data_IF_593145253695
#
_entry.id   IF_593145253695
#
_cell.length_a   1.000
_cell.length_b   1.000
_cell.length_c   1.000
_cell.angle_alpha   90.00
_cell.angle_beta   90.00
_cell.angle_gamma   90.00
#
_symmetry.space_group_name_H-M   'P 1'
#
loop_
_entity.id
_entity.type
_entity.pdbx_description
1 polymer ?
#
# COMPACT_ATOMS: atom_id res chain seq x y z
N UNK A 1 -55.79 -1.86 -18.43
CA UNK A 1 -55.12 -0.88 -19.07
C UNK A 1 -54.20 -1.55 -20.35
N UNK A 2 -54.75 -0.16 -20.74
CA UNK A 2 -53.98 -0.41 -22.53
C UNK A 2 -52.51 -1.03 -22.65
N UNK A 3 -52.51 -1.98 -23.86
CA UNK A 3 -51.46 -2.52 -24.06
C UNK A 3 -49.92 -1.39 -23.23
N UNK A 4 -50.13 -0.37 -24.16
CA UNK A 4 -49.33 0.63 -24.37
C UNK A 4 -48.58 1.10 -23.07
N UNK A 5 -49.87 1.29 -22.15
CA UNK A 5 -49.36 1.76 -21.03
C UNK A 5 -48.79 0.82 -20.32
N UNK A 6 -48.71 -0.64 -20.38
CA UNK A 6 -47.95 -1.87 -19.69
C UNK A 6 -46.76 -1.69 -19.57
N UNK A 7 -46.50 -1.61 -21.68
CA UNK A 7 -45.02 -1.08 -21.80
C UNK A 7 -44.26 -0.20 -21.46
N UNK A 8 -45.15 1.19 -21.06
CA UNK A 8 -44.42 2.38 -21.05
C UNK A 8 -44.38 2.00 -19.18
N UNK A 9 -44.66 1.54 -18.24
CA UNK A 9 -44.43 0.85 -16.91
C UNK A 9 -43.32 0.40 -17.08
N UNK A 10 -43.19 -1.15 -17.64
CA UNK A 10 -41.89 -1.91 -17.77
C UNK A 10 -41.06 -1.34 -18.25
N UNK A 11 -41.28 -0.21 -19.12
CA UNK A 11 -39.56 0.36 -19.78
C UNK A 11 -39.32 1.08 -18.37
N UNK A 12 -39.89 2.15 -17.54
CA UNK A 12 -39.91 3.21 -17.00
C UNK A 12 -39.00 2.40 -15.29
N UNK A 13 -40.09 1.16 -14.98
CA UNK A 13 -39.33 0.13 -13.83
C UNK A 13 -37.50 -0.64 -14.82
N UNK A 14 -37.79 -0.82 -15.45
CA UNK A 14 -36.39 -1.27 -16.29
C UNK A 14 -35.55 -0.39 -16.13
N UNK A 15 -35.26 1.42 -16.19
CA UNK A 15 -34.35 2.70 -16.18
C UNK A 15 -34.12 2.33 -14.62
N UNK A 16 -35.17 2.39 -14.15
CA UNK A 16 -34.77 2.66 -12.31
C UNK A 16 -34.23 1.47 -11.65
N UNK A 17 -34.54 0.12 -11.96
CA UNK A 17 -33.43 -1.25 -11.82
C UNK A 17 -31.94 -0.58 -12.54
N UNK A 18 -31.90 0.17 -13.75
CA UNK A 18 -30.88 -0.23 -14.30
C UNK A 18 -29.47 1.13 -13.72
N UNK A 19 -30.17 2.14 -13.11
CA UNK A 19 -29.80 3.18 -12.50
C UNK A 19 -29.32 3.02 -11.04
N UNK A 20 -30.54 2.11 -10.43
CA UNK A 20 -29.53 2.22 -9.05
C UNK A 20 -28.61 0.64 -9.17
N UNK A 21 -29.16 -0.39 -10.02
CA UNK A 21 -27.75 -1.47 -10.41
C UNK A 21 -26.42 -0.70 -10.80
N UNK A 22 -26.44 0.21 -11.73
CA UNK A 22 -25.24 1.02 -11.52
C UNK A 22 -24.61 1.80 -10.93
N UNK A 23 -25.69 2.26 -10.08
CA UNK A 23 -25.09 3.01 -8.59
C UNK A 23 -24.44 1.76 -7.93
N UNK A 24 -25.13 1.02 -7.50
CA UNK A 24 -24.84 -0.17 -6.31
C UNK A 24 -23.30 -0.96 -7.12
N UNK A 25 -23.28 -0.63 -8.70
CA UNK A 25 -21.79 -1.47 -9.07
C UNK A 25 -20.49 -0.39 -8.90
N UNK A 26 -21.06 0.74 -8.83
CA UNK A 26 -20.08 2.06 -8.62
C UNK A 26 -19.81 1.94 -7.07
N UNK A 27 -19.86 1.24 -6.29
CA UNK A 27 -19.53 0.88 -4.55
C UNK A 27 -20.11 2.04 -3.34
N UNK A 28 -21.36 2.78 -4.04
CA UNK A 28 -22.32 3.87 -3.46
C UNK A 28 -23.40 2.59 -2.98
N UNK A 29 -23.25 2.46 -1.75
CA UNK A 29 -24.10 2.19 -0.89
C UNK A 29 -24.89 2.89 -0.38
N UNK A 30 -26.02 3.28 -1.47
CA UNK A 30 -27.32 4.23 -0.89
C UNK A 30 -27.76 4.08 -0.06
N UNK A 31 -28.10 3.01 0.76
CA UNK A 31 -28.89 2.92 2.29
C UNK A 31 -27.77 2.79 3.33
N UNK A 32 -26.61 2.91 3.66
CA UNK A 32 -25.74 2.69 4.35
C UNK A 32 -25.29 4.34 5.38
N UNK A 33 -25.93 4.63 6.16
CA UNK A 33 -25.19 5.79 6.71
C UNK A 33 -23.52 5.76 7.04
N UNK A 34 -22.86 6.51 6.09
CA UNK A 34 -21.51 6.55 6.02
C UNK A 34 -21.04 7.65 6.50
N UNK A 35 -19.78 7.86 7.06
CA UNK A 35 -18.90 8.76 7.86
C UNK A 35 -18.28 9.41 7.12
N UNK A 36 -17.82 11.19 6.53
CA UNK A 36 -16.58 11.27 5.42
C UNK A 36 -15.45 11.93 6.62
N UNK A 37 -14.64 11.52 6.05
CA UNK A 37 -13.10 12.02 6.41
C UNK A 37 -12.12 11.93 5.46
N UNK A 38 -11.42 12.74 5.83
CA UNK A 38 -10.89 13.45 4.66
C UNK A 38 -8.81 13.03 4.79
N UNK A 39 -7.86 12.83 4.49
CA UNK A 39 -6.74 12.22 5.06
C UNK A 39 -5.76 13.04 3.89
N UNK A 40 -4.84 14.26 4.51
CA UNK A 40 -4.20 14.49 3.94
C UNK A 40 -2.66 13.64 3.32
N UNK A 41 -2.95 14.08 2.14
CA UNK A 41 -1.29 13.09 1.55
C UNK A 41 -0.72 14.11 0.57
N UNK A 42 0.70 14.29 0.78
CA UNK A 42 1.91 14.76 0.02
C UNK A 42 1.62 14.52 -1.49
N UNK A 43 1.13 13.32 -1.96
CA UNK A 43 1.31 12.28 -3.17
C UNK A 43 0.38 11.46 -3.04
N UNK A 44 -0.70 11.62 -3.93
CA UNK A 44 -2.24 10.78 -3.81
C UNK A 44 -1.52 9.27 -4.84
N UNK A 45 -0.19 9.21 -5.28
CA UNK A 45 0.19 8.11 -6.43
C UNK A 45 -0.63 7.49 -7.16
N UNK A 46 -1.21 6.36 -7.47
CA UNK A 46 -2.12 5.78 -8.25
C UNK A 46 -3.28 5.34 -7.72
N UNK A 47 -3.77 6.60 -6.70
CA UNK A 47 -4.99 6.46 -5.77
C UNK A 47 -6.50 6.70 -6.74
N UNK A 48 -7.51 6.12 -6.90
CA UNK A 48 -8.83 6.49 -7.40
C UNK A 48 -10.21 6.57 -6.66
N UNK A 49 -10.87 7.20 -7.85
CA UNK A 49 -12.30 7.37 -6.94
C UNK A 49 -13.14 5.48 -6.50
N UNK A 50 -13.26 5.24 -5.91
CA UNK A 50 -13.89 4.05 -5.43
C UNK A 50 -12.97 2.92 -4.91
N UNK A 51 -11.60 3.44 -5.28
CA UNK A 51 -10.60 2.45 -4.14
C UNK A 51 -10.67 2.08 -2.62
N UNK A 52 -10.70 0.78 -2.84
CA UNK A 52 -10.66 0.27 -0.85
C UNK A 52 -9.85 1.06 -0.01
N UNK A 53 -10.84 1.12 1.01
CA UNK A 53 -9.96 1.88 2.34
C UNK A 53 -9.74 0.79 3.36
N UNK A 54 -8.80 0.29 3.94
CA UNK A 54 -8.59 -1.23 4.71
C UNK A 54 -8.05 -0.20 6.20
N UNK A 55 -8.64 -1.44 7.37
CA UNK A 55 -8.26 -1.34 8.37
C UNK A 55 -7.59 -2.48 9.21
N UNK A 56 -7.04 -2.58 9.55
CA UNK A 56 -6.21 -4.40 10.25
C UNK A 56 -6.68 -5.33 9.31
N UNK A 57 -6.70 -5.33 8.00
CA UNK A 57 -6.99 -6.27 6.72
C UNK A 57 -8.54 -6.30 6.26
N UNK A 58 -9.24 -5.38 7.35
CA UNK A 58 -10.96 -5.13 7.05
C UNK A 58 -11.23 -4.15 6.16
N UNK A 59 -12.05 -4.30 5.00
CA UNK A 59 -12.60 -3.46 4.34
C UNK A 59 -13.44 -2.60 4.93
N UNK A 60 -12.92 -1.36 5.34
CA UNK A 60 -13.75 -0.17 6.19
C UNK A 60 -14.44 0.89 5.43
N UNK A 61 -14.58 0.99 3.58
CA UNK A 61 -14.81 2.12 2.83
C UNK A 61 -14.44 2.33 2.00
N UNK A 62 -14.62 3.25 1.24
CA UNK A 62 -14.07 3.69 -0.29
C UNK A 62 -13.64 5.01 -0.42
N UNK A 63 -12.70 5.23 -1.31
CA UNK A 63 -11.88 6.80 -1.79
C UNK A 63 -13.58 7.24 -2.34
N UNK A 64 -14.19 8.93 -2.06
CA UNK A 64 -14.90 9.19 -2.68
C UNK A 64 -15.05 10.11 -3.64
N UNK A 65 -13.64 10.60 -3.44
CA UNK A 65 -12.64 11.97 -4.14
C UNK A 65 -11.96 12.18 -3.86
N UNK A 66 -11.01 12.53 -4.66
CA UNK A 66 -9.64 13.21 -4.55
C UNK A 66 -9.57 14.77 -5.01
N UNK A 67 -8.81 15.15 -4.18
CA UNK A 67 -8.62 16.60 -4.41
C UNK A 67 -7.31 17.37 -4.23
N UNK A 68 -7.31 17.98 -6.12
CA UNK A 68 -5.59 18.74 -5.22
C UNK A 68 -5.98 19.77 -4.99
N UNK A 69 -5.37 20.64 -4.12
CA UNK A 69 -4.84 21.66 -3.20
C UNK A 69 -4.05 22.62 -4.56
N UNK A 70 -4.84 23.19 -5.54
CA UNK A 70 -4.06 24.58 -5.99
C UNK A 70 -2.92 25.51 -5.64
N UNK A 71 -3.81 26.06 -4.43
CA UNK A 71 -3.52 26.95 -3.47
C UNK A 71 -2.36 26.56 -2.81
N UNK A 72 -2.20 24.77 -2.44
CA UNK A 72 -0.71 24.33 -1.75
C UNK A 72 -0.14 23.63 -2.11
N UNK A 73 0.63 24.10 -3.06
CA UNK A 73 1.41 22.66 -4.33
C UNK A 73 1.76 21.28 -3.37
N UNK A 74 2.06 20.11 -3.35
CA UNK A 74 2.37 19.24 -2.71
C UNK A 74 1.32 18.73 -1.80
N UNK A 75 0.23 18.95 -1.55
CA UNK A 75 -1.05 18.63 -0.81
C UNK A 75 -2.23 17.70 -1.52
N UNK A 76 -2.29 16.59 -1.19
CA UNK A 76 -3.69 15.94 -1.89
C UNK A 76 -4.62 15.67 -0.92
N UNK A 77 -5.74 16.19 -1.08
CA UNK A 77 -6.80 15.77 0.04
C UNK A 77 -7.78 14.80 -0.45
N UNK A 78 -7.77 13.72 0.11
CA UNK A 78 -8.41 12.44 -0.22
C UNK A 78 -9.46 12.20 0.79
N UNK A 79 -11.00 12.41 0.16
CA UNK A 79 -12.13 12.07 0.55
C UNK A 79 -12.37 10.44 0.84
N UNK A 80 -12.32 9.65 2.34
CA UNK A 80 -12.92 8.79 2.18
C UNK A 80 -14.46 8.55 2.93
N UNK A 81 -15.42 7.62 2.15
CA UNK A 81 -16.36 7.48 3.28
C UNK A 81 -16.18 5.89 3.22
N UNK A 82 -16.53 6.08 4.75
CA UNK A 82 -16.18 4.61 5.81
C UNK A 82 -17.71 4.50 6.58
N UNK A 83 -17.97 3.14 7.37
CA UNK A 83 -19.02 2.35 7.81
C UNK A 83 -19.30 3.76 9.15
N UNK A 84 -20.57 3.93 9.40
CA UNK A 84 -20.21 4.57 10.86
C UNK A 84 -20.01 4.26 11.65
N UNK A 85 -20.22 2.82 12.03
CA UNK A 85 -19.71 2.66 13.60
C UNK A 85 -17.97 2.47 13.40
N UNK A 86 -17.67 2.57 12.36
CA UNK A 86 -15.61 3.23 12.04
C UNK A 86 -15.25 4.46 13.67
N UNK A 87 -14.48 4.01 14.60
CA UNK A 87 -14.17 5.06 15.08
C UNK A 87 -12.52 4.72 14.77
N UNK A 88 -12.12 6.25 14.41
CA UNK A 88 -10.75 6.21 14.39
C UNK A 88 -9.75 7.53 15.13
N UNK A 89 -9.68 6.72 16.45
CA UNK A 89 -9.00 6.94 17.50
C UNK A 89 -7.81 8.41 16.53
N UNK A 90 -7.50 9.23 17.67
CA UNK A 90 -6.78 10.53 17.81
C UNK A 90 -5.14 9.72 17.52
N UNK A 91 -4.37 10.16 16.75
CA UNK A 91 -3.01 9.91 15.93
C UNK A 91 -3.27 8.60 15.45
N UNK A 92 -4.08 7.87 15.18
CA UNK A 92 -4.13 7.46 13.90
C UNK A 92 -3.66 7.86 12.27
N UNK A 93 -3.33 7.16 11.53
CA UNK A 93 -2.75 7.55 9.86
C UNK A 93 -3.09 6.82 9.16
N UNK A 94 -3.06 7.15 8.16
CA UNK A 94 -3.30 6.58 6.54
C UNK A 94 -2.25 6.15 5.73
N UNK A 95 -1.75 5.32 4.96
CA UNK A 95 -0.95 5.08 4.11
C UNK A 95 -1.64 4.02 2.45
N UNK A 96 -0.82 4.60 1.71
CA UNK A 96 -0.89 4.18 0.29
C UNK A 96 -0.22 3.01 -0.13
N UNK A 97 -0.79 1.96 0.20
CA UNK A 97 -0.55 0.55 -0.84
C UNK A 97 -0.24 0.31 -2.11
N UNK A 98 0.62 0.49 -2.66
CA UNK A 98 0.42 0.07 -4.22
C UNK A 98 0.16 -1.25 -4.74
N UNK A 99 -0.51 -1.65 -5.42
CA UNK A 99 -0.31 -3.06 -5.83
C UNK A 99 0.78 -3.00 -6.96
N UNK A 100 1.86 -4.14 -7.00
CA UNK A 100 2.42 -4.47 -8.10
C UNK A 100 2.27 -4.10 -9.67
N UNK A 101 1.20 -4.28 -9.92
CA UNK A 101 0.20 -5.13 -10.95
C UNK A 101 -0.74 -3.71 -11.22
N UNK A 102 -0.06 -2.35 -10.57
CA UNK A 102 -0.89 -1.24 -10.48
C UNK A 102 -2.48 -1.39 -9.72
N UNK A 103 -2.78 -0.13 -9.88
CA UNK A 103 -3.82 0.50 -8.92
C UNK A 103 -3.69 0.51 -6.98
N UNK A 104 -4.15 1.45 -6.55
CA UNK A 104 -4.06 1.78 -4.87
C UNK A 104 -4.76 1.63 -4.16
N UNK A 105 -4.55 1.29 -2.48
CA UNK A 105 -5.50 0.51 -1.85
C UNK A 105 -4.80 1.75 -0.87
N UNK A 106 -5.88 2.02 0.27
CA UNK A 106 -5.91 2.78 1.37
C UNK A 106 -5.61 2.19 2.46
N UNK A 107 -4.84 2.23 3.40
CA UNK A 107 -5.15 1.37 4.33
C UNK A 107 -4.77 2.34 5.58
N UNK A 108 -5.69 2.61 6.44
CA UNK A 108 -5.44 3.22 7.93
C UNK A 108 -5.44 2.39 9.19
N UNK A 109 -4.15 2.88 9.62
CA UNK A 109 -3.30 2.75 10.71
C UNK A 109 -4.11 3.43 12.01
N UNK A 110 -4.70 2.24 12.54
CA UNK A 110 -5.71 2.70 14.01
C UNK A 110 -4.34 2.77 15.07
N UNK A 111 -4.39 3.43 15.45
CA UNK A 111 -3.87 4.16 17.47
C UNK A 111 -4.73 3.22 18.13
N UNK A 112 -3.84 2.70 19.20
CA UNK A 112 -4.14 1.92 20.18
C UNK A 112 -4.95 2.91 21.27
N UNK A 113 -5.04 4.05 21.52
CA UNK A 113 -5.51 4.66 22.33
C UNK A 113 -7.20 5.33 21.82
N UNK A 114 -8.16 4.63 22.57
CA UNK A 114 -9.29 4.74 22.25
C UNK A 114 -10.38 6.14 22.93
N UNK A 115 -9.37 7.08 24.04
CA UNK A 115 -9.91 7.44 24.65
C UNK A 115 -10.47 9.01 23.84
N UNK A 116 -9.51 9.58 22.54
CA UNK A 116 -10.67 10.60 21.71
C UNK A 116 -10.00 9.88 20.68
N UNK A 117 -11.59 10.35 19.81
CA UNK A 117 -11.01 10.08 18.28
C UNK A 117 -11.38 11.25 17.33
N UNK A 118 -11.65 10.78 16.20
CA UNK A 118 -11.71 11.96 15.17
C UNK A 118 -13.21 11.71 14.65
N UNK A 119 -14.12 13.43 14.64
CA UNK A 119 -15.22 12.77 14.06
C UNK A 119 -14.96 13.60 12.31
N UNK A 120 -16.47 12.93 11.92
CA UNK A 120 -16.60 13.17 10.24
C UNK A 120 -16.49 14.37 10.05
N UNK A 121 -15.86 14.34 9.19
CA UNK A 121 -15.30 15.60 8.54
C UNK A 121 -13.79 16.52 8.95
N UNK A 122 -13.58 15.24 9.76
CA UNK A 122 -12.23 15.73 10.55
C UNK A 122 -10.75 15.68 9.08
N UNK A 123 -9.59 16.27 9.25
CA UNK A 123 -8.34 16.03 8.34
C UNK A 123 -7.74 14.67 9.29
N UNK A 124 -7.14 13.63 8.48
CA UNK A 124 -6.40 12.21 9.32
C UNK A 124 -4.51 12.59 8.72
N UNK A 125 -3.60 12.79 9.18
CA UNK A 125 -2.57 12.88 8.28
C UNK A 125 -2.19 11.55 7.30
N UNK A 126 -2.12 11.65 6.24
CA UNK A 126 -1.23 10.72 5.60
C UNK A 126 0.13 10.43 5.19
N UNK A 127 0.63 9.27 5.92
CA UNK A 127 2.09 9.01 5.54
C UNK A 127 2.44 8.58 4.78
N UNK A 128 3.39 9.13 4.12
CA UNK A 128 3.95 8.65 2.94
C UNK A 128 4.77 7.09 3.20
N UNK A 129 4.06 6.18 2.61
CA UNK A 129 4.85 4.61 2.50
C UNK A 129 5.54 4.71 1.02
N UNK A 130 6.98 4.86 1.41
CA UNK A 130 7.42 4.37 0.26
C UNK A 130 7.22 3.11 0.15
N UNK A 131 6.75 2.83 -1.44
CA UNK A 131 6.63 1.52 -1.55
C UNK A 131 7.78 0.18 -1.76
N UNK A 132 7.36 -0.71 -1.34
CA UNK A 132 8.63 -2.24 -0.92
C UNK A 132 9.19 -1.69 -2.09
N UNK A 133 9.17 -1.67 -3.27
CA UNK A 133 10.25 -1.66 -4.39
C UNK A 133 11.07 -0.15 -4.38
N UNK A 134 10.79 0.63 -3.77
CA UNK A 134 11.29 2.13 -3.27
C UNK A 134 11.95 2.17 -1.99
N UNK A 135 11.81 1.18 -0.91
CA UNK A 135 12.45 0.47 0.17
C UNK A 135 13.41 -0.48 -0.37
N UNK A 136 13.23 -1.27 -1.53
CA UNK A 136 14.03 -2.34 -1.85
C UNK A 136 15.51 -1.62 -2.61
N UNK A 137 15.16 -1.26 -3.07
CA UNK A 137 15.94 0.37 -4.16
C UNK A 137 16.42 0.69 -3.33
N UNK A 138 16.28 1.41 -2.17
CA UNK A 138 16.94 2.47 -1.33
C UNK A 138 18.24 1.21 -0.23
N UNK A 139 17.73 0.26 -0.34
CA UNK A 139 18.29 -0.72 0.69
C UNK A 139 20.39 -1.28 -0.18
N UNK A 140 19.50 -1.24 -1.78
CA UNK A 140 20.46 -1.57 -2.00
C UNK A 140 21.93 -0.93 -2.26
N UNK A 141 22.07 0.46 -2.20
CA UNK A 141 23.64 1.00 -1.77
C UNK A 141 24.30 0.18 -0.29
N UNK A 142 23.05 0.16 0.55
CA UNK A 142 24.03 -0.54 1.81
C UNK A 142 24.03 -1.63 1.85
N UNK A 143 24.07 -2.67 0.94
CA UNK A 143 24.26 -4.17 0.36
C UNK A 143 25.24 -4.15 -0.21
N UNK A 144 25.51 -2.45 -1.45
CA UNK A 144 27.12 -3.09 -1.77
C UNK A 144 28.11 -2.26 -0.80
N UNK A 145 27.49 -1.34 0.11
CA UNK A 145 28.33 -0.94 1.25
C UNK A 145 29.10 -2.23 1.94
N UNK A 146 28.54 -3.12 2.30
CA UNK A 146 28.26 -4.27 3.25
C UNK A 146 29.49 -5.20 2.36
N UNK A 147 28.93 -5.62 1.05
CA UNK A 147 30.05 -6.34 0.39
C UNK A 147 31.32 -5.48 0.00
N UNK A 148 31.27 -4.27 -0.14
CA UNK A 148 32.90 -2.73 -0.35
C UNK A 148 33.71 -3.77 1.16
N UNK A 149 32.41 -3.14 2.36
CA UNK A 149 33.77 -3.82 3.51
C UNK A 149 34.29 -4.91 3.81
N UNK A 150 33.36 -5.99 3.37
CA UNK A 150 33.84 -7.54 3.32
C UNK A 150 34.77 -7.30 2.66
N UNK A 151 35.32 -6.95 1.53
CA UNK A 151 36.26 -7.03 0.74
C UNK A 151 37.37 -6.16 0.71
N UNK A 152 37.07 -5.22 1.91
CA UNK A 152 38.39 -4.61 2.32
C UNK A 152 39.08 -5.41 3.80
N UNK A 153 38.30 -6.54 4.64
CA UNK A 153 38.23 -6.98 5.87
C UNK A 153 39.28 -7.98 5.24
N UNK A 154 38.57 -9.04 4.02
CA UNK A 154 39.67 -10.38 3.05
C UNK A 154 40.77 -9.56 3.05
N UNK A 155 41.05 -8.52 2.73
CA UNK A 155 42.10 -7.68 1.77
C UNK A 155 43.14 -7.65 3.16
N UNK A 156 42.47 -7.26 4.32
CA UNK A 156 43.30 -6.44 5.07
C UNK A 156 44.19 -8.03 6.15
N UNK A 157 43.17 -9.21 6.36
CA UNK A 157 43.36 -10.32 6.88
C UNK A 157 44.71 -11.22 5.81
N UNK A 158 44.48 -10.79 4.42
CA UNK A 158 45.82 -11.36 3.43
C UNK A 158 47.07 -10.55 3.75
N UNK A 159 46.73 -9.44 4.60
CA UNK A 159 48.21 -8.78 5.10
C UNK A 159 48.61 -9.19 6.22
N UNK A 160 47.68 -10.13 6.99
CA UNK A 160 48.50 -10.04 8.35
C UNK A 160 49.05 -11.48 8.24
N UNK A 161 49.72 -12.04 7.28
CA UNK A 161 50.07 -13.45 6.83
C UNK A 161 50.93 -14.35 7.82
N UNK A 162 51.35 -13.26 9.21
CA UNK A 162 51.99 -14.29 9.76
C UNK A 162 51.65 -15.36 10.93
N UNK A 163 50.15 -15.92 11.18
CA UNK A 163 49.69 -16.62 12.12
C UNK A 163 49.08 -18.12 11.08
N UNK A 164 49.66 -19.07 11.88
CA UNK A 164 48.89 -20.05 11.18
C UNK A 164 47.66 -21.06 11.21
N UNK A 165 46.73 -20.07 12.36
CA UNK A 165 45.34 -20.03 12.20
C UNK A 165 44.77 -19.11 11.11
N UNK A 166 45.62 -17.90 10.54
CA UNK A 166 45.51 -17.23 9.57
C UNK A 166 44.15 -18.30 8.05
N UNK A 167 44.67 -18.76 8.26
CA UNK A 167 44.59 -20.07 6.56
C UNK A 167 42.66 -20.06 6.80
N UNK A 168 42.64 -20.57 8.05
CA UNK A 168 40.86 -20.96 8.65
C UNK A 168 40.55 -19.82 8.57
N UNK A 169 40.99 -18.59 9.66
CA UNK A 169 39.99 -17.78 9.30
C UNK A 169 39.86 -16.96 7.94
N UNK A 170 40.68 -16.94 6.97
CA UNK A 170 40.35 -16.44 5.68
C UNK A 170 39.54 -17.56 4.69
N UNK A 171 39.39 -18.66 5.00
CA UNK A 171 38.51 -19.96 4.51
C UNK A 171 37.02 -19.44 5.07
N UNK A 172 36.85 -19.32 5.94
CA UNK A 172 35.47 -18.80 6.88
C UNK A 172 35.38 -18.02 6.37
N UNK A 173 36.33 -16.44 6.29
CA UNK A 173 35.06 -15.47 5.76
C UNK A 173 35.39 -15.47 4.42
N UNK A 174 35.76 -16.03 3.43
CA UNK A 174 35.44 -16.87 1.95
C UNK A 174 33.94 -17.41 1.80
N UNK A 175 33.97 -17.99 2.48
CA UNK A 175 32.32 -19.12 2.57
C UNK A 175 31.43 -18.43 3.08
N UNK A 176 31.90 -17.23 4.15
CA UNK A 176 30.78 -16.52 4.83
C UNK A 176 30.45 -15.48 3.07
N UNK A 177 30.86 -15.03 2.70
CA UNK A 177 31.11 -13.80 1.38
C UNK A 177 29.94 -14.49 0.70
N UNK A 178 30.37 -16.24 -0.18
CA UNK A 178 30.03 -16.91 -0.86
C UNK A 178 28.13 -17.05 -0.30
N UNK A 179 28.33 -17.09 0.61
CA UNK A 179 26.69 -17.45 1.08
C UNK A 179 26.05 -16.39 1.33
N UNK A 180 26.86 -14.94 1.53
CA UNK A 180 26.24 -13.76 1.61
C UNK A 180 25.70 -13.66 -0.01
N UNK A 181 26.78 -13.83 -0.76
CA UNK A 181 26.31 -13.49 -1.87
C UNK A 181 25.36 -14.22 -2.21
N UNK A 182 25.32 -15.79 -2.28
CA UNK A 182 24.27 -16.80 -2.92
C UNK A 182 22.70 -16.16 -2.08
N UNK A 183 22.89 -15.89 -0.93
CA UNK A 183 21.82 -15.44 -0.71
C UNK A 183 20.84 -14.02 -1.23
N UNK A 184 21.96 -13.27 -1.53
CA UNK A 184 21.78 -11.83 -2.38
C UNK A 184 20.93 -12.36 -3.45
N UNK A 185 21.44 -13.15 -4.39
CA UNK A 185 21.09 -13.59 -5.66
C UNK A 185 19.71 -14.38 -5.26
N UNK A 186 19.91 -15.28 -4.06
CA UNK A 186 18.07 -16.15 -3.92
C UNK A 186 16.75 -15.38 -3.59
N UNK A 187 17.46 -13.87 -2.81
CA UNK A 187 16.65 -12.82 -2.57
C UNK A 187 15.96 -12.21 -3.37
N UNK A 188 16.91 -11.98 -4.82
CA UNK A 188 16.81 -11.55 -5.69
C UNK A 188 15.54 -12.37 -6.51
N UNK A 189 16.06 -13.46 -6.67
CA UNK A 189 15.37 -14.50 -7.70
C UNK A 189 14.29 -14.65 -7.08
N UNK A 190 13.58 -14.83 -5.82
CA UNK A 190 12.56 -14.92 -5.14
C UNK A 190 11.84 -13.44 -5.06
N UNK A 191 12.01 -12.40 -5.36
CA UNK A 191 11.61 -11.13 -5.86
C UNK A 191 11.13 -11.16 -6.68
N UNK A 192 11.89 -11.48 -7.62
CA UNK A 192 11.62 -11.66 -9.02
C UNK A 192 10.44 -12.80 -9.60
N UNK A 193 10.50 -14.10 -8.83
CA UNK A 193 9.96 -14.68 -8.88
C UNK A 193 8.30 -14.59 -7.98
N UNK A 194 8.34 -13.92 -7.03
CA UNK A 194 7.69 -13.95 -6.34
C UNK A 194 6.07 -12.73 -7.10
N UNK A 195 7.01 -12.35 -7.55
CA UNK A 195 5.84 -10.54 -7.95
C UNK A 195 5.09 -11.41 -8.85
N UNK A 196 5.54 -11.93 -10.04
CA UNK A 196 4.23 -12.42 -10.92
C UNK A 196 3.23 -13.87 -10.36
N UNK A 197 3.85 -14.72 -8.98
CA UNK A 197 2.84 -15.42 -8.58
C UNK A 197 1.75 -14.97 -7.85
N UNK A 198 2.41 -13.98 -6.98
CA UNK A 198 1.39 -13.07 -6.93
C UNK A 198 0.35 -12.21 -7.14
N UNK A 199 0.46 -12.69 -8.44
CA UNK A 199 -0.46 -12.22 -9.81
C UNK A 199 -1.44 -12.91 -9.75
N UNK A 200 -1.01 -13.80 -10.09
CA UNK A 200 -1.85 -15.51 -10.69
C UNK A 200 -3.24 -15.98 -9.47
N UNK A 201 -2.83 -15.25 -7.79
CA UNK A 201 -3.36 -15.88 -6.77
C UNK A 201 -4.90 -15.17 -6.98
N UNK A 202 -4.60 -13.65 -7.22
CA UNK A 202 -5.61 -12.70 -7.14
C UNK A 202 -6.75 -12.67 -8.55
N UNK A 203 -6.27 -13.93 -9.63
CA UNK A 203 -7.54 -13.48 -10.43
C UNK A 203 -8.53 -14.79 -10.36
#
# INVERSE_FOLDING_TARGET
MKKEVKIGITGIIALVVLFFGINFLKGKNLFSSSSTYYIKFADAKRLSKSSNVYADGYNVGVVSNIIYDFDSPGSVLVEISTNKNLRIPKGSSAKLDEAVLGGCTLNMLLATNLTDAYHPGDTIEGSDSQGMMTKAANMMPQVEEVVAKVDTLITTLNRLTSDPNLPLIIQNAEKISENLSKSTLELNKILENNVPQLTNTFN
#
